data_IF_926201773088
#
_entry.id   IF_926201773088
#
_cell.length_a   1.000
_cell.length_b   1.000
_cell.length_c   1.000
_cell.angle_alpha   90.00
_cell.angle_beta   90.00
_cell.angle_gamma   90.00
#
_symmetry.space_group_name_H-M   'P 1'
#
loop_
_entity.id
_entity.type
_entity.pdbx_description
1 polymer ?
#
# COMPACT_ATOMS: atom_id res chain seq x y z
N UNK A 1 9.24 -71.80 -17.35
CA UNK A 1 8.50 -70.57 -17.81
C UNK A 1 8.96 -69.56 -16.70
N UNK A 2 9.60 -68.42 -17.15
CA UNK A 2 9.98 -66.92 -16.85
C UNK A 2 10.52 -65.93 -17.21
N UNK A 3 9.30 -65.31 -16.71
CA UNK A 3 8.72 -63.88 -17.62
C UNK A 3 9.34 -62.96 -17.11
N UNK A 4 10.01 -62.02 -18.65
CA UNK A 4 10.91 -61.39 -18.67
C UNK A 4 10.22 -59.84 -18.51
N UNK A 5 10.56 -58.84 -17.70
CA UNK A 5 9.95 -57.79 -17.42
C UNK A 5 10.30 -56.96 -18.68
N UNK A 6 9.43 -56.14 -19.59
CA UNK A 6 9.48 -55.10 -20.38
C UNK A 6 10.05 -54.10 -19.96
N UNK A 7 11.14 -53.70 -19.59
CA UNK A 7 11.90 -51.98 -19.75
C UNK A 7 11.91 -51.70 -20.88
N UNK A 8 10.79 -50.54 -20.56
CA UNK A 8 10.37 -49.33 -21.48
C UNK A 8 11.50 -48.19 -21.52
N UNK A 9 12.02 -47.87 -22.23
CA UNK A 9 13.47 -46.81 -22.14
C UNK A 9 12.49 -45.44 -22.32
N UNK A 10 12.92 -44.94 -21.45
CA UNK A 10 12.46 -43.27 -21.64
C UNK A 10 13.81 -42.41 -22.32
N UNK A 11 13.91 -42.27 -23.01
CA UNK A 11 15.02 -41.07 -24.13
C UNK A 11 14.44 -41.42 -25.31
N UNK A 12 14.06 -39.78 -25.46
CA UNK A 12 13.40 -39.30 -26.70
C UNK A 12 11.89 -38.77 -26.42
N UNK A 13 12.25 -37.62 -25.61
CA UNK A 13 11.20 -36.84 -25.50
C UNK A 13 11.66 -35.11 -25.59
N UNK A 14 12.81 -35.07 -25.77
CA UNK A 14 13.71 -33.45 -26.39
C UNK A 14 13.43 -33.46 -28.00
N UNK A 15 13.01 -32.32 -28.44
CA UNK A 15 13.21 -32.16 -30.09
C UNK A 15 11.15 -32.10 -30.54
N UNK A 16 10.28 -31.76 -29.97
CA UNK A 16 9.26 -31.21 -30.78
C UNK A 16 8.84 -30.03 -29.96
N UNK A 17 8.92 -29.19 -29.70
CA UNK A 17 8.42 -27.52 -29.21
C UNK A 17 8.83 -26.20 -30.00
N UNK A 18 10.17 -26.20 -30.79
CA UNK A 18 10.75 -25.09 -31.38
C UNK A 18 10.25 -24.84 -32.86
N UNK A 19 9.05 -23.95 -32.93
CA UNK A 19 8.28 -24.54 -34.56
C UNK A 19 7.23 -23.61 -34.30
N UNK A 20 7.08 -22.68 -33.12
CA UNK A 20 5.40 -22.08 -33.62
C UNK A 20 5.87 -20.34 -33.15
N UNK A 21 6.28 -19.99 -34.05
CA UNK A 21 6.75 -18.51 -34.79
C UNK A 21 5.50 -17.53 -34.89
N UNK A 22 4.87 -16.79 -33.91
CA UNK A 22 4.24 -15.32 -35.20
C UNK A 22 2.99 -15.82 -34.73
N UNK A 23 2.17 -14.17 -34.94
CA UNK A 23 0.71 -13.78 -35.14
C UNK A 23 -0.48 -14.60 -33.82
N UNK A 24 -0.46 -13.78 -32.29
CA UNK A 24 -1.51 -13.77 -31.64
C UNK A 24 -0.45 -12.48 -30.91
N UNK A 25 -0.63 -11.25 -31.51
CA UNK A 25 -1.56 -10.30 -31.18
C UNK A 25 -1.29 -9.02 -30.19
N UNK A 26 -0.96 -8.94 -31.13
CA UNK A 26 -0.46 -6.69 -30.33
C UNK A 26 -1.58 -5.87 -29.72
N UNK A 27 -2.64 -6.55 -29.28
CA UNK A 27 -4.23 -5.65 -28.99
C UNK A 27 -4.41 -5.55 -27.42
N UNK A 28 -3.35 -5.64 -26.52
CA UNK A 28 -3.78 -6.10 -25.10
C UNK A 28 -2.64 -4.82 -24.21
N UNK A 29 -1.67 -4.27 -24.67
CA UNK A 29 -1.28 -3.36 -24.07
C UNK A 29 -1.77 -1.70 -24.07
N UNK A 30 -2.75 -1.27 -24.22
CA UNK A 30 -3.30 -0.40 -24.59
C UNK A 30 -4.49 0.09 -23.23
N UNK A 31 -4.68 -1.68 -22.08
CA UNK A 31 -5.17 -0.73 -21.19
C UNK A 31 -4.73 -0.91 -19.87
N UNK A 32 -3.60 -1.27 -19.81
CA UNK A 32 -2.73 -1.37 -18.65
C UNK A 32 -2.05 -0.10 -18.33
N UNK A 33 -1.99 1.12 -19.14
CA UNK A 33 -1.06 2.63 -19.21
C UNK A 33 -2.41 3.21 -18.48
N UNK A 34 -3.68 3.09 -18.26
CA UNK A 34 -4.98 4.03 -17.87
C UNK A 34 -4.38 3.86 -16.16
N UNK A 35 -4.46 3.12 -15.40
CA UNK A 35 -4.36 2.44 -13.98
C UNK A 35 -3.08 2.82 -13.22
N UNK A 36 -2.36 2.88 -13.48
CA UNK A 36 -1.13 4.08 -13.07
C UNK A 36 -0.81 5.35 -13.94
N UNK A 37 -1.64 5.69 -13.90
CA UNK A 37 -1.66 7.24 -13.92
C UNK A 37 -1.07 7.94 -12.64
N UNK A 38 0.21 8.49 -12.16
CA UNK A 38 0.82 9.36 -11.05
C UNK A 38 0.09 10.37 -10.83
N UNK A 39 -0.45 11.03 -11.71
CA UNK A 39 -1.29 12.27 -11.92
C UNK A 39 -2.52 12.18 -10.77
N UNK A 40 -3.28 10.80 -10.87
CA UNK A 40 -4.91 11.16 -10.17
C UNK A 40 -4.60 11.21 -8.68
N UNK A 41 -2.69 10.74 -7.91
CA UNK A 41 -2.82 11.04 -6.49
C UNK A 41 -1.66 12.45 -6.53
N UNK A 42 -2.30 13.43 -7.58
CA UNK A 42 -1.79 14.90 -6.88
C UNK A 42 -2.46 14.98 -5.41
N UNK A 43 -2.11 15.33 -4.55
CA UNK A 43 -2.51 15.46 -2.98
C UNK A 43 -3.04 16.74 -3.70
N UNK A 44 -4.05 17.34 -3.45
CA UNK A 44 -4.52 18.95 -4.02
C UNK A 44 -3.33 19.51 -3.56
N UNK A 45 -2.79 20.39 -4.25
CA UNK A 45 -1.44 21.67 -4.02
C UNK A 45 -2.01 21.91 -2.53
N UNK A 46 -1.23 21.84 -1.90
CA UNK A 46 -0.91 22.41 -0.24
C UNK A 46 -0.81 23.96 -1.09
N UNK A 47 -2.45 24.97 -0.99
CA UNK A 47 -2.05 26.11 -1.54
C UNK A 47 -0.98 26.62 -0.58
N UNK A 48 0.37 27.08 -0.82
CA UNK A 48 1.22 27.90 -0.89
C UNK A 48 0.57 29.34 -0.50
N UNK A 49 0.15 29.85 0.11
CA UNK A 49 -0.03 30.86 0.69
C UNK A 49 1.43 31.69 0.17
N UNK A 50 1.34 32.12 -0.90
CA UNK A 50 2.65 32.61 -1.52
C UNK A 50 2.08 34.47 -0.78
N UNK A 51 2.78 34.87 0.25
CA UNK A 51 2.78 35.86 0.67
C UNK A 51 3.94 36.64 -0.22
N UNK A 52 3.17 37.25 -1.10
CA UNK A 52 4.30 38.04 -1.95
C UNK A 52 4.70 39.72 -1.31
N UNK A 53 5.87 39.07 -0.85
CA UNK A 53 6.74 39.98 -0.07
C UNK A 53 7.08 41.13 -1.38
N UNK A 54 6.72 42.46 -1.60
CA UNK A 54 6.87 43.47 -2.97
C UNK A 54 8.55 43.74 -2.23
N UNK A 55 9.23 43.00 -2.96
CA UNK A 55 10.51 43.63 -3.09
C UNK A 55 11.04 44.31 -3.79
N UNK A 56 11.64 45.71 -3.07
CA UNK A 56 12.33 47.02 -3.55
C UNK A 56 13.25 46.81 -4.13
N UNK A 57 13.26 46.82 -5.24
CA UNK A 57 14.72 46.94 -6.34
C UNK A 57 15.74 48.11 -6.24
N UNK A 58 16.28 48.28 -4.43
CA UNK A 58 16.96 48.66 -4.57
C UNK A 58 18.54 48.34 -3.28
N UNK A 59 19.25 47.59 -3.62
CA UNK A 59 20.03 47.16 -2.53
C UNK A 59 21.23 46.41 -3.65
N UNK A 60 22.17 47.25 -3.39
CA UNK A 60 23.90 46.97 -3.92
C UNK A 60 24.35 45.54 -3.65
N UNK A 61 24.73 44.53 -4.32
CA UNK A 61 25.71 43.08 -4.03
C UNK A 61 26.79 43.65 -2.88
N UNK A 62 26.79 43.55 -2.08
CA UNK A 62 27.53 43.41 -0.87
C UNK A 62 28.27 41.95 -1.21
N UNK A 63 29.75 41.96 -1.54
CA UNK A 63 30.27 40.47 -1.64
C UNK A 63 30.97 40.13 -0.01
N UNK A 64 30.17 39.51 0.82
CA UNK A 64 31.21 39.05 1.90
C UNK A 64 31.03 37.18 1.86
N UNK A 65 32.03 36.80 2.25
CA UNK A 65 32.74 35.52 1.72
C UNK A 65 32.97 35.01 3.51
N UNK A 66 32.00 34.59 4.09
CA UNK A 66 32.01 33.65 5.14
C UNK A 66 32.83 32.49 5.29
N UNK A 67 33.85 32.52 5.87
CA UNK A 67 35.04 31.52 6.28
C UNK A 67 34.21 30.80 7.38
N UNK A 68 34.16 29.43 7.44
CA UNK A 68 33.34 28.10 8.47
C UNK A 68 34.86 28.02 9.58
N UNK A 69 34.66 28.56 10.72
CA UNK A 69 35.08 28.34 11.76
C UNK A 69 35.07 26.98 12.36
N UNK A 70 35.67 25.99 12.58
CA UNK A 70 35.99 25.04 13.35
C UNK A 70 35.06 24.48 14.49
N UNK A 71 34.47 23.11 14.64
CA UNK A 71 33.85 23.37 15.43
C UNK A 71 34.74 23.03 17.36
N UNK A 72 33.95 23.90 18.02
CA UNK A 72 34.94 24.14 19.53
C UNK A 72 33.15 23.03 20.05
N UNK A 73 33.75 22.39 20.83
CA UNK A 73 33.48 21.08 22.22
C UNK A 73 33.36 21.84 23.13
N UNK A 74 31.52 22.19 23.63
CA UNK A 74 31.51 23.00 25.06
C UNK A 74 30.79 21.80 25.81
N UNK A 75 31.16 21.67 27.13
CA UNK A 75 30.88 20.44 28.03
C UNK A 75 30.13 21.47 28.75
N UNK A 76 28.94 21.56 29.56
CA UNK A 76 28.92 22.52 30.66
C UNK A 76 27.14 22.78 30.41
N UNK A 77 26.73 22.35 31.69
CA UNK A 77 25.11 22.49 32.09
C UNK A 77 24.92 24.07 32.86
N UNK A 78 24.01 24.36 32.72
CA UNK A 78 23.37 24.66 33.84
C UNK A 78 21.47 25.29 34.20
N UNK A 79 20.74 24.90 34.79
CA UNK A 79 19.46 25.06 35.27
C UNK A 79 19.17 26.62 34.93
N UNK A 80 18.08 26.49 34.01
CA UNK A 80 17.20 28.16 34.13
C UNK A 80 15.87 27.89 33.77
N UNK A 81 15.00 27.85 35.16
CA UNK A 81 13.29 28.07 35.12
C UNK A 81 12.57 28.97 34.44
N UNK A 82 11.87 28.84 33.39
CA UNK A 82 10.94 30.33 32.87
C UNK A 82 9.48 29.75 33.41
N UNK A 83 8.78 30.04 34.13
CA UNK A 83 7.52 30.26 34.32
C UNK A 83 6.45 31.40 33.35
N UNK A 84 5.46 30.92 32.51
CA UNK A 84 4.37 31.77 31.66
C UNK A 84 4.52 33.07 31.03
N UNK A 85 3.98 32.33 30.05
CA UNK A 85 3.46 33.76 29.46
C UNK A 85 2.31 32.60 28.63
N UNK A 86 1.02 32.98 28.85
CA UNK A 86 -0.10 32.40 28.28
C UNK A 86 -1.00 33.88 26.77
N UNK A 87 -1.35 32.92 26.23
CA UNK A 87 -2.18 33.83 25.06
C UNK A 87 -2.93 33.19 24.18
N UNK A 88 -4.22 33.09 24.70
CA UNK A 88 -5.32 32.40 24.43
C UNK A 88 -5.34 33.18 22.78
N UNK A 89 -5.97 32.60 21.97
CA UNK A 89 -7.03 32.80 20.61
C UNK A 89 -8.06 32.38 20.27
N UNK A 90 -9.19 33.11 20.12
CA UNK A 90 -10.53 33.24 20.97
C UNK A 90 -11.25 31.61 20.00
N UNK A 91 -12.12 31.16 20.91
CA UNK A 91 -12.76 29.73 20.53
C UNK A 91 -14.09 30.92 19.46
N UNK A 92 -14.29 30.47 18.70
CA UNK A 92 -15.52 30.95 17.59
C UNK A 92 -16.63 29.60 17.74
N UNK A 93 -17.55 29.66 18.64
CA UNK A 93 -18.46 28.33 18.87
C UNK A 93 -19.61 28.84 17.86
N UNK A 94 -20.04 27.95 16.08
CA UNK A 94 -21.40 28.10 15.70
C UNK A 94 -22.39 27.28 16.36
N UNK A 95 -23.24 28.07 17.19
CA UNK A 95 -24.36 27.13 17.76
C UNK A 95 -25.33 27.30 16.52
N UNK A 96 -26.17 26.20 15.89
CA UNK A 96 -26.79 25.90 15.50
C UNK A 96 -28.46 24.73 15.95
N UNK A 97 -29.01 24.72 16.81
CA UNK A 97 -30.06 24.12 17.09
C UNK A 97 -31.11 23.92 15.64
N UNK A 98 -32.09 23.29 16.26
CA UNK A 98 -32.32 21.92 16.09
C UNK A 98 -33.23 21.30 15.38
N UNK A 99 -33.79 19.97 15.33
CA UNK A 99 -35.01 19.51 14.90
C UNK A 99 -35.27 19.03 13.84
N UNK A 100 -35.43 17.99 12.99
CA UNK A 100 -36.16 17.08 12.65
C UNK A 100 -35.90 15.56 12.61
N UNK A 101 -36.64 15.12 13.60
CA UNK A 101 -36.43 13.51 13.39
C UNK A 101 -37.20 13.00 12.84
N UNK A 102 -36.77 12.08 11.50
CA UNK A 102 -38.48 11.39 11.06
C UNK A 102 -38.34 10.48 11.22
N UNK A 103 -39.41 10.41 12.28
CA UNK A 103 -39.68 8.69 12.60
C UNK A 103 -40.18 7.97 11.30
N UNK A 104 -39.33 7.54 10.58
CA UNK A 104 -39.67 6.33 9.53
C UNK A 104 -39.61 5.42 10.39
N UNK A 105 -40.76 4.78 10.29
CA UNK A 105 -41.66 3.42 10.46
C UNK A 105 -40.57 2.57 9.95
N UNK A 106 -40.14 1.50 10.63
CA UNK A 106 -39.23 0.64 9.83
C UNK A 106 -39.94 -0.73 8.58
N UNK A 107 -40.37 -0.03 7.70
CA UNK A 107 -40.45 -0.86 6.41
C UNK A 107 -39.55 -1.85 6.32
N UNK A 108 -39.86 -3.15 6.87
CA UNK A 108 -39.27 -4.31 7.22
C UNK A 108 -38.75 -5.23 5.21
N UNK A 109 -37.84 -4.72 5.19
CA UNK A 109 -37.02 -4.95 4.10
C UNK A 109 -36.86 -6.41 3.94
N UNK A 110 -37.41 -6.79 3.20
CA UNK A 110 -37.00 -8.20 2.79
C UNK A 110 -35.49 -8.52 2.78
N UNK A 111 -35.06 -9.70 3.96
CA UNK A 111 -33.46 -9.39 3.94
C UNK A 111 -32.86 -10.35 2.85
N UNK A 112 -33.31 -10.50 1.76
CA UNK A 112 -32.80 -11.68 0.41
C UNK A 112 -31.93 -11.79 -0.80
N UNK A 113 -31.57 -10.08 -0.83
CA UNK A 113 -30.71 -9.65 -1.59
C UNK A 113 -29.19 -8.79 -1.42
N UNK A 114 -28.86 -9.17 0.02
CA UNK A 114 -27.28 -8.58 0.20
C UNK A 114 -26.10 -9.68 0.60
N UNK A 115 -25.81 -10.88 -0.54
CA UNK A 115 -25.44 -11.99 -0.47
C UNK A 115 -24.44 -11.81 -1.53
N UNK A 116 -24.52 -11.39 -2.39
CA UNK A 116 -24.06 -10.91 -3.38
C UNK A 116 -23.53 -9.81 -3.91
N UNK A 117 -22.98 -9.00 -2.75
CA UNK A 117 -21.21 -8.32 -3.66
C UNK A 117 -20.92 -8.74 -3.86
N UNK A 118 -20.61 -8.19 -5.26
CA UNK A 118 -20.51 -9.39 -6.50
C UNK A 118 -18.39 -10.02 -6.34
N UNK A 119 -18.51 -11.38 -6.20
CA UNK A 119 -17.04 -12.04 -6.28
C UNK A 119 -15.74 -11.21 -6.74
N UNK A 120 -16.29 -10.38 -7.88
CA UNK A 120 -15.72 -9.37 -8.53
C UNK A 120 -15.57 -8.13 -7.63
N UNK A 121 -16.70 -7.42 -6.72
CA UNK A 121 -16.31 -6.45 -6.05
C UNK A 121 -15.32 -7.14 -4.69
N UNK A 122 -15.46 -8.18 -4.41
CA UNK A 122 -14.31 -8.48 -3.38
C UNK A 122 -12.97 -8.74 -3.71
N UNK A 123 -12.78 -9.24 -4.62
CA UNK A 123 -12.01 -9.52 -5.21
C UNK A 123 -11.04 -7.37 -5.50
N UNK A 124 -11.76 -7.14 -6.28
CA UNK A 124 -11.53 -5.81 -6.56
C UNK A 124 -11.05 -5.06 -5.29
N UNK A 125 -11.91 -4.87 -4.26
CA UNK A 125 -11.38 -4.34 -3.01
C UNK A 125 -9.96 -5.15 -2.63
N UNK A 126 -9.43 -6.55 -2.69
CA UNK A 126 -8.81 -6.98 -2.52
C UNK A 126 -7.34 -6.23 -2.82
N UNK A 127 -7.47 -5.91 -4.19
CA UNK A 127 -6.64 -5.72 -5.20
C UNK A 127 -6.11 -4.45 -4.54
N UNK A 128 -7.04 -3.50 -4.28
CA UNK A 128 -7.04 -2.09 -4.06
C UNK A 128 -6.46 -2.19 -2.86
N UNK A 129 -6.87 -3.23 -1.53
CA UNK A 129 -6.41 -3.10 -0.19
C UNK A 129 -4.51 -3.46 -0.54
N UNK A 130 -4.06 -4.27 -1.34
CA UNK A 130 -3.00 -5.12 -1.44
C UNK A 130 -1.87 -3.66 -1.97
N UNK A 131 -3.01 -3.08 -2.70
CA UNK A 131 -1.75 -1.63 -3.81
C UNK A 131 -1.67 -0.71 -2.50
N UNK A 132 -3.04 -0.54 -1.51
CA UNK A 132 -2.80 0.61 -0.33
C UNK A 132 -1.51 0.30 0.41
N UNK A 133 -1.40 -1.31 0.56
CA UNK A 133 -0.38 -1.50 1.54
C UNK A 133 1.33 -1.80 1.36
N UNK A 134 1.26 -2.03 -0.22
CA UNK A 134 2.45 -1.43 -1.00
C UNK A 134 2.50 -0.05 -1.24
N UNK A 135 2.03 0.74 -1.30
CA UNK A 135 2.40 2.37 -1.60
C UNK A 135 2.85 2.57 0.64
N UNK A 136 1.96 1.70 0.93
CA UNK A 136 2.87 2.22 2.57
C UNK A 136 4.27 1.48 3.03
N UNK A 137 4.38 0.56 2.23
CA UNK A 137 5.35 0.18 2.62
C UNK A 137 6.91 0.72 1.84
N UNK A 138 6.12 1.31 0.54
CA UNK A 138 7.46 2.05 -0.46
C UNK A 138 7.46 3.04 0.78
N UNK A 139 6.68 3.90 1.40
CA UNK A 139 6.60 5.11 2.28
C UNK A 139 7.53 4.56 3.40
N UNK A 140 7.55 3.62 3.82
CA UNK A 140 8.07 2.94 5.09
C UNK A 140 9.34 2.74 5.05
N UNK A 141 10.01 2.38 3.49
CA UNK A 141 11.28 2.09 3.21
C UNK A 141 12.18 2.91 2.94
N UNK A 142 11.37 4.13 2.59
CA UNK A 142 12.11 6.07 2.06
C UNK A 142 12.38 6.53 3.41
N UNK A 143 11.93 6.17 4.57
CA UNK A 143 12.20 6.56 5.95
C UNK A 143 13.23 5.76 6.50
N UNK A 144 13.30 4.25 6.15
CA UNK A 144 13.94 3.36 7.87
C UNK A 144 15.16 2.50 6.93
N UNK A 145 15.08 2.61 5.58
CA UNK A 145 15.98 2.15 4.43
C UNK A 145 15.60 0.54 4.64
N UNK A 146 14.89 0.31 4.92
CA UNK A 146 14.33 -1.76 4.91
C UNK A 146 12.69 -1.65 5.32
N UNK A 147 12.54 -2.54 4.36
CA UNK A 147 10.93 -3.02 4.80
C UNK A 147 10.53 -3.80 5.95
N UNK A 148 9.51 -4.00 6.92
CA UNK A 148 9.42 -4.79 7.63
C UNK A 148 10.12 -6.14 7.64
N UNK A 149 11.05 -6.68 8.43
CA UNK A 149 11.39 -8.54 8.22
C UNK A 149 10.33 -9.00 8.80
N UNK A 150 9.97 -10.23 7.90
CA UNK A 150 9.13 -11.05 7.71
C UNK A 150 9.77 -12.00 8.77
N UNK A 151 10.09 -13.04 9.33
CA UNK A 151 11.08 -13.72 9.62
C UNK A 151 10.49 -15.33 8.71
N UNK A 152 10.65 -16.36 8.96
CA UNK A 152 10.23 -17.40 8.08
C UNK A 152 8.86 -17.22 7.39
N UNK A 153 8.57 -17.38 6.01
CA UNK A 153 7.01 -17.83 5.63
C UNK A 153 6.22 -18.03 6.66
N UNK A 154 5.61 -17.17 7.55
CA UNK A 154 3.96 -17.33 8.31
C UNK A 154 3.73 -16.90 7.23
N UNK A 155 2.26 -17.55 6.84
CA UNK A 155 1.23 -17.13 5.81
C UNK A 155 0.16 -16.19 7.22
N UNK A 156 1.47 -15.27 7.70
CA UNK A 156 0.64 -13.97 8.62
C UNK A 156 -0.25 -13.37 8.44
N UNK A 157 -1.39 -13.88 8.29
CA UNK A 157 -2.46 -13.26 8.30
C UNK A 157 -2.51 -11.52 8.97
N UNK A 158 -2.91 -10.60 7.88
CA UNK A 158 -2.93 -9.24 8.43
C UNK A 158 -3.62 -8.83 9.30
N UNK A 159 -4.45 -9.22 9.68
CA UNK A 159 -5.50 -9.27 11.05
C UNK A 159 -4.91 -9.70 12.37
N UNK A 160 -3.74 -10.38 12.47
CA UNK A 160 -3.15 -10.90 13.03
C UNK A 160 -2.19 -9.40 14.23
N UNK A 161 -2.36 -9.62 15.59
CA UNK A 161 -1.65 -8.78 16.53
C UNK A 161 -0.12 -9.75 16.70
N UNK A 162 1.31 -8.69 16.03
CA UNK A 162 1.77 -9.01 15.77
C UNK A 162 2.60 -9.27 13.99
N UNK A 163 1.90 -8.53 13.37
CA UNK A 163 2.09 -9.11 12.08
C UNK A 163 3.08 -8.09 12.04
N UNK A 164 4.50 -7.60 11.01
CA UNK A 164 5.36 -7.10 10.89
C UNK A 164 4.58 -5.87 10.19
N UNK A 165 3.65 -5.73 9.69
CA UNK A 165 2.63 -4.62 8.72
C UNK A 165 2.02 -3.70 9.82
N UNK A 166 1.97 -4.04 11.46
CA UNK A 166 1.53 -3.42 12.36
C UNK A 166 2.55 -2.20 12.50
N UNK A 167 4.08 -2.58 12.06
CA UNK A 167 4.55 -1.06 11.87
C UNK A 167 4.19 0.40 10.89
N UNK A 168 3.44 0.01 9.75
CA UNK A 168 2.70 0.59 9.10
C UNK A 168 1.82 1.82 9.49
N UNK A 169 0.97 1.30 10.32
CA UNK A 169 0.16 1.95 11.36
C UNK A 169 0.47 2.80 12.73
N UNK A 170 0.11 4.12 13.03
CA UNK A 170 -0.52 5.11 12.06
C UNK A 170 0.16 5.99 11.14
N UNK A 171 1.49 5.73 10.75
CA UNK A 171 2.22 6.45 9.98
C UNK A 171 2.36 6.51 8.68
N UNK A 172 1.73 5.44 7.94
CA UNK A 172 1.68 4.97 6.76
C UNK A 172 0.44 4.86 6.47
N UNK A 173 -0.43 4.28 7.53
CA UNK A 173 -1.68 3.31 6.53
C UNK A 173 -2.44 3.98 7.95
N UNK A 174 -3.80 4.12 7.88
CA UNK A 174 -4.66 4.48 9.16
C UNK A 174 -5.08 3.47 10.10
N UNK A 175 -5.06 2.35 9.23
CA UNK A 175 -5.08 0.89 9.54
C UNK A 175 -5.30 0.02 8.86
N UNK A 176 -4.78 -1.66 9.23
CA UNK A 176 -4.87 -2.35 8.15
C UNK A 176 -5.69 -2.66 7.41
N UNK A 177 -5.99 -2.85 6.40
CA UNK A 177 -7.21 -3.63 5.88
C UNK A 177 -7.35 -4.85 6.20
N UNK A 178 -9.18 -5.36 6.38
CA UNK A 178 -9.45 -6.44 6.64
C UNK A 178 -10.23 -6.80 5.39
N UNK A 179 -9.58 -8.76 4.86
CA UNK A 179 -10.25 -9.35 4.02
C UNK A 179 -11.96 -9.13 4.04
N UNK A 180 -12.36 -9.40 2.91
CA UNK A 180 -14.05 -9.56 3.22
C UNK A 180 -14.83 -10.43 3.56
N UNK A 181 -13.75 -12.08 3.11
CA UNK A 181 -13.73 -13.01 3.96
C UNK A 181 -13.07 -13.22 5.48
N UNK A 182 -12.90 -12.50 6.09
CA UNK A 182 -12.20 -12.97 7.44
C UNK A 182 -12.84 -13.30 8.51
N UNK A 183 -13.03 -13.78 9.08
CA UNK A 183 -11.58 -14.79 9.54
C UNK A 183 -11.31 -16.05 8.52
N UNK A 184 -11.98 -16.61 7.28
CA UNK A 184 -11.17 -17.64 6.64
C UNK A 184 -10.34 -17.25 5.50
N UNK A 185 -10.58 -16.17 5.31
CA UNK A 185 -9.07 -15.70 4.78
C UNK A 185 -8.45 -14.60 4.72
N UNK A 186 -6.85 -14.35 4.48
CA UNK A 186 -6.15 -12.92 4.99
C UNK A 186 -5.17 -12.54 3.42
N UNK A 187 -4.49 -11.31 3.77
CA UNK A 187 -3.56 -10.97 3.16
C UNK A 187 -2.10 -11.96 3.10
N UNK A 188 -1.29 -11.84 2.50
CA UNK A 188 -0.11 -12.55 3.14
C UNK A 188 0.89 -11.53 2.69
N UNK A 189 1.96 -11.42 3.75
CA UNK A 189 3.04 -10.49 3.42
C UNK A 189 4.34 -11.52 4.08
N UNK A 190 5.10 -11.25 3.00
CA UNK A 190 6.97 -12.03 2.95
C UNK A 190 8.06 -10.47 3.30
N UNK A 191 8.90 -10.37 3.52
CA UNK A 191 9.97 -9.65 3.29
C UNK A 191 11.09 -10.10 3.55
N UNK A 192 12.72 -9.85 2.98
CA UNK A 192 13.50 -9.84 3.45
C UNK A 192 14.23 -8.77 4.27
N UNK A 193 13.60 -7.84 4.39
CA UNK A 193 14.34 -6.47 4.38
C UNK A 193 14.63 -5.15 2.95
N UNK A 194 14.83 -6.22 2.33
CA UNK A 194 15.02 -5.41 1.12
C UNK A 194 13.89 -5.78 -0.13
N UNK A 195 13.44 -6.87 0.02
CA UNK A 195 12.42 -7.11 -1.11
C UNK A 195 11.36 -7.88 -0.55
N UNK A 196 10.15 -7.09 -0.38
CA UNK A 196 8.58 -7.83 0.02
C UNK A 196 8.14 -8.52 -1.53
N UNK A 197 6.59 -9.49 -0.78
CA UNK A 197 6.02 -10.16 -1.39
C UNK A 197 4.71 -9.94 -0.88
N UNK A 198 3.64 -9.24 -1.33
CA UNK A 198 2.31 -9.07 -0.98
C UNK A 198 0.96 -10.05 -1.76
N UNK A 199 0.51 -10.90 -1.08
CA UNK A 199 -0.22 -11.64 -1.80
C UNK A 199 -1.88 -11.48 -1.48
N UNK A 200 -2.99 -11.81 -2.38
CA UNK A 200 -4.42 -11.49 -1.65
C UNK A 200 -4.85 -13.27 -2.52
N UNK A 201 -5.38 -13.99 -1.79
CA UNK A 201 -6.60 -15.27 -2.24
C UNK A 201 -7.72 -14.13 -3.42
N UNK A 202 -7.90 -14.49 -4.73
CA UNK A 202 -8.69 -14.33 -5.60
C UNK A 202 -9.75 -15.18 -5.49
N UNK A 203 -11.09 -15.30 -5.73
CA UNK A 203 -12.34 -15.86 -5.80
C UNK A 203 -12.53 -15.91 -7.06
N UNK A 204 -12.69 -15.07 -8.21
CA UNK A 204 -13.25 -15.34 -9.31
C UNK A 204 -11.67 -15.50 -10.23
N UNK A 205 -11.63 -16.94 -10.91
CA UNK A 205 -10.65 -17.49 -12.01
C UNK A 205 -10.67 -16.83 -13.08
N UNK A 206 -11.70 -15.25 -13.38
CA UNK A 206 -12.19 -14.76 -14.51
C UNK A 206 -11.00 -13.47 -14.80
N UNK A 207 -10.28 -13.13 -12.97
CA UNK A 207 -9.84 -12.03 -12.96
C UNK A 207 -8.47 -12.24 -13.62
N UNK A 208 -8.03 -11.43 -14.61
CA UNK A 208 -6.85 -11.40 -15.49
C UNK A 208 -5.31 -11.42 -14.68
N UNK A 209 -5.14 -10.66 -13.16
CA UNK A 209 -4.53 -10.53 -12.92
C UNK A 209 -3.82 -11.44 -11.54
N UNK A 210 -5.06 -12.91 -11.85
CA UNK A 210 -4.64 -13.70 -10.44
C UNK A 210 -3.73 -14.36 -11.47
N UNK A 211 -2.76 -15.57 -10.97
CA UNK A 211 -2.27 -16.57 -11.52
C UNK A 211 -2.55 -17.73 -10.15
N UNK A 212 -2.49 -19.32 -10.80
CA UNK A 212 -2.52 -20.34 -10.10
C UNK A 212 -1.25 -20.62 -9.26
N UNK A 213 -1.51 -20.66 -8.02
CA UNK A 213 0.03 -21.76 -7.26
C UNK A 213 -1.11 -22.42 -6.86
N UNK A 214 -0.62 -23.36 -7.57
CA UNK A 214 -1.83 -25.11 -6.61
C UNK A 214 -3.09 -25.29 -7.03
N UNK A 215 -3.82 -25.14 -5.95
CA UNK A 215 -4.96 -25.20 -5.95
C UNK A 215 -5.30 -23.59 -5.61
N UNK A 216 -4.48 -22.49 -5.57
CA UNK A 216 -4.95 -21.45 -4.86
C UNK A 216 -4.58 -19.86 -6.35
N UNK A 217 -6.21 -19.42 -6.40
CA UNK A 217 -5.94 -18.12 -7.37
C UNK A 217 -5.70 -16.96 -6.63
N UNK A 218 -4.36 -16.72 -6.89
CA UNK A 218 -3.44 -15.54 -6.50
C UNK A 218 -3.32 -14.42 -7.16
N UNK A 219 -3.61 -13.17 -6.82
CA UNK A 219 -2.91 -11.70 -6.78
C UNK A 219 -1.57 -11.90 -6.04
N UNK A 220 -0.87 -11.61 -7.03
CA UNK A 220 0.68 -11.43 -6.10
C UNK A 220 1.52 -10.08 -6.81
N UNK A 221 1.84 -9.31 -5.50
CA UNK A 221 3.13 -8.12 -5.97
C UNK A 221 4.23 -8.11 -4.97
N UNK A 222 5.24 -8.29 -6.02
CA UNK A 222 6.84 -8.16 -5.54
C UNK A 222 7.56 -7.05 -6.44
N UNK A 223 8.27 -6.11 -5.03
CA UNK A 223 9.11 -5.10 -5.45
C UNK A 223 9.62 -5.10 -4.70
N UNK A 224 11.39 -4.57 -5.14
CA UNK A 224 12.51 -3.39 -4.59
C UNK A 224 12.81 -2.18 -4.51
N UNK A 225 13.04 -1.38 -3.76
CA UNK A 225 13.73 -0.32 -3.83
C UNK A 225 15.27 -0.26 -3.91
#
# INVERSE_FOLDING_TARGET
MGDKPIIFGRTEWLLISLGLLLIIGAASFAWFADLFNPERYQVAPTVAVEVTASANPDASPALEATVSPAPTLDIGAVNGTQPGQTTQSPASSPTVSPTTSPTTSPAVASPAATASASVEEMDNRRIADINNIKAALIGYYRQTKEYPPSGSFSEGNTALAGSPLNKLVPSFLAALPTDPLNPTQYYGYRSDGQTFTLTARLQSTANPLGEYDGDLYLYQVTDRL
#
